data_IF_965871876864
#
_entry.id   IF_965871876864
#
_cell.length_a   1.000
_cell.length_b   1.000
_cell.length_c   1.000
_cell.angle_alpha   90.00
_cell.angle_beta   90.00
_cell.angle_gamma   90.00
#
_symmetry.space_group_name_H-M   'P 1'
#
loop_
_entity.id
_entity.type
_entity.pdbx_description
1 polymer ?
#
# COMPACT_ATOMS: atom_id res chain seq x y z
N UNK A 1 -2.21 -3.45 -16.17
CA UNK A 1 -1.63 -2.48 -15.53
C UNK A 1 -0.18 -3.13 -14.61
N UNK A 2 -0.70 -4.30 -13.84
CA UNK A 2 0.36 -5.30 -12.75
C UNK A 2 1.29 -5.78 -13.87
N UNK A 3 1.27 -6.56 -15.16
CA UNK A 3 1.65 -7.55 -16.09
C UNK A 3 3.26 -6.25 -16.33
N UNK A 4 2.69 -5.46 -16.84
CA UNK A 4 4.10 -4.10 -17.56
C UNK A 4 5.04 -3.41 -16.46
N UNK A 5 4.30 -3.49 -15.30
CA UNK A 5 5.38 -3.11 -14.29
C UNK A 5 6.18 -4.28 -13.44
N UNK A 6 5.26 -5.32 -13.48
CA UNK A 6 6.22 -6.34 -13.54
C UNK A 6 7.42 -6.67 -13.96
N UNK A 7 7.78 -6.55 -14.93
CA UNK A 7 8.30 -6.59 -16.64
C UNK A 7 9.31 -6.00 -16.29
N UNK A 8 9.23 -4.05 -16.01
CA UNK A 8 9.57 -3.20 -15.95
C UNK A 8 10.60 -3.62 -14.77
N UNK A 9 10.16 -3.75 -13.18
CA UNK A 9 11.00 -4.04 -12.49
C UNK A 9 12.21 -5.25 -12.12
N UNK A 10 11.49 -6.16 -12.80
CA UNK A 10 11.96 -7.63 -13.62
C UNK A 10 13.50 -7.74 -13.86
N UNK A 11 13.28 -6.60 -14.63
CA UNK A 11 14.39 -5.36 -15.98
C UNK A 11 15.18 -4.58 -15.01
N UNK A 12 14.70 -4.31 -14.64
CA UNK A 12 15.85 -3.28 -13.37
C UNK A 12 16.70 -4.19 -11.83
N UNK A 13 16.13 -5.23 -11.84
CA UNK A 13 16.50 -5.77 -11.10
C UNK A 13 17.84 -6.76 -11.36
N UNK A 14 17.31 -7.19 -13.27
CA UNK A 14 18.36 -8.28 -13.72
C UNK A 14 19.36 -7.08 -14.13
N UNK A 15 19.54 -6.12 -14.38
CA UNK A 15 20.17 -4.84 -14.68
C UNK A 15 20.97 -4.15 -13.25
N UNK A 16 20.20 -4.12 -12.41
CA UNK A 16 20.58 -2.91 -11.57
C UNK A 16 21.18 -3.89 -10.01
N UNK A 17 20.09 -4.76 -9.81
CA UNK A 17 20.12 -5.80 -9.19
C UNK A 17 21.33 -6.85 -8.36
N UNK A 18 21.48 -7.05 -7.21
CA UNK A 18 22.64 -7.55 -6.99
C UNK A 18 23.03 -8.01 -5.20
N UNK A 19 23.58 -8.65 -4.48
CA UNK A 19 23.48 -9.20 -2.94
C UNK A 19 23.16 -8.24 -2.27
N UNK A 20 23.43 -6.88 -2.59
CA UNK A 20 23.05 -5.69 -1.69
C UNK A 20 21.47 -4.77 -1.75
N UNK A 21 21.50 -4.90 -3.38
CA UNK A 21 20.06 -4.51 -3.93
C UNK A 21 18.85 -5.07 -4.63
N UNK A 22 18.09 -5.13 -3.83
CA UNK A 22 16.90 -5.75 -4.84
C UNK A 22 15.71 -5.23 -5.20
N UNK A 23 15.11 -5.46 -6.13
CA UNK A 23 13.76 -4.54 -6.54
C UNK A 23 12.59 -6.04 -6.42
N UNK A 24 11.55 -5.42 -5.54
CA UNK A 24 10.41 -6.55 -5.74
C UNK A 24 9.14 -5.52 -6.12
N UNK A 25 8.38 -6.84 -7.26
CA UNK A 25 7.15 -5.94 -7.89
C UNK A 25 6.53 -5.96 -6.75
N UNK A 26 5.04 -4.88 -6.37
CA UNK A 26 4.19 -4.40 -5.96
C UNK A 26 3.14 -3.94 -6.56
N UNK A 27 1.82 -3.63 -5.81
CA UNK A 27 1.11 -2.93 -6.52
C UNK A 27 1.09 -2.00 -7.59
N UNK A 28 0.45 -1.70 -8.53
CA UNK A 28 0.68 -0.41 -9.72
C UNK A 28 2.02 -0.34 -9.66
N UNK A 29 1.95 1.18 -8.85
CA UNK A 29 3.50 2.12 -8.88
C UNK A 29 4.38 1.32 -7.70
N UNK A 30 3.52 1.21 -6.52
CA UNK A 30 4.47 0.57 -4.99
C UNK A 30 5.32 -0.18 -5.58
N UNK A 31 6.26 -0.44 -5.27
CA UNK A 31 7.18 -1.69 -5.40
C UNK A 31 8.32 -0.77 -4.22
N UNK A 32 9.20 -2.76 -4.58
CA UNK A 32 9.73 -2.20 -2.76
C UNK A 32 11.56 -2.30 -3.23
N UNK A 33 12.42 -1.13 -2.64
CA UNK A 33 13.57 -1.77 -2.85
C UNK A 33 14.27 -1.61 -1.65
N UNK A 34 14.59 -2.57 -1.78
CA UNK A 34 15.21 -3.61 -0.34
C UNK A 34 17.07 -2.87 -0.64
N UNK A 35 17.66 -2.72 0.12
CA UNK A 35 18.92 -2.35 0.36
C UNK A 35 19.63 -2.85 1.64
N UNK A 36 20.69 -3.95 1.68
CA UNK A 36 20.81 -4.75 2.59
C UNK A 36 22.04 -3.93 3.17
N UNK A 37 21.76 -3.68 4.47
CA UNK A 37 23.09 -2.43 5.27
C UNK A 37 22.84 -1.56 4.89
N UNK A 38 22.01 -0.56 4.45
CA UNK A 38 21.45 0.84 3.97
C UNK A 38 20.92 1.55 5.82
N UNK A 39 21.16 2.86 5.15
CA UNK A 39 20.39 3.66 6.52
C UNK A 39 19.69 4.23 5.91
N UNK A 40 18.32 4.13 6.70
CA UNK A 40 17.42 4.85 6.54
C UNK A 40 16.72 6.56 6.46
N UNK A 41 17.81 7.34 7.65
CA UNK A 41 18.12 8.08 7.70
C UNK A 41 18.34 8.94 6.47
N UNK A 42 17.15 9.62 6.08
CA UNK A 42 17.14 9.79 4.56
C UNK A 42 15.91 10.60 4.35
N UNK A 43 16.45 11.85 3.56
CA UNK A 43 15.27 12.73 3.27
C UNK A 43 14.71 12.34 1.92
N UNK A 44 13.94 11.76 1.71
CA UNK A 44 13.00 11.26 0.25
C UNK A 44 11.88 12.09 0.36
N UNK A 45 11.31 13.11 -0.85
CA UNK A 45 10.72 13.82 -1.19
C UNK A 45 9.35 12.63 -2.30
N UNK A 46 7.97 12.46 -1.81
CA UNK A 46 7.27 11.70 -2.09
C UNK A 46 7.10 12.04 -3.33
N UNK A 47 6.73 11.68 -4.36
CA UNK A 47 6.65 12.11 -5.98
C UNK A 47 5.27 13.38 -6.31
N UNK A 48 4.03 12.47 -5.24
CA UNK A 48 3.20 13.20 -5.85
C UNK A 48 2.57 14.52 -4.95
N UNK A 49 4.10 14.86 -3.40
CA UNK A 49 3.60 16.51 -3.27
C UNK A 49 4.92 17.14 -4.26
N UNK A 50 5.28 17.09 -5.04
CA UNK A 50 5.87 17.50 -5.71
C UNK A 50 6.05 17.57 -7.30
N UNK A 51 4.72 17.22 -7.65
CA UNK A 51 3.82 17.47 -9.29
C UNK A 51 4.65 18.01 -10.46
N UNK A 52 5.21 18.38 -11.38
CA UNK A 52 5.86 19.06 -12.29
C UNK A 52 7.14 19.75 -11.69
N UNK A 53 7.64 19.46 -10.52
CA UNK A 53 8.84 19.94 -10.03
C UNK A 53 10.19 19.45 -10.97
N UNK A 54 11.32 19.97 -11.51
CA UNK A 54 12.92 19.39 -11.51
C UNK A 54 12.99 18.50 -10.40
N UNK A 55 13.13 17.16 -11.08
CA UNK A 55 13.53 16.35 -10.09
C UNK A 55 15.03 16.10 -9.57
N UNK A 56 16.14 17.35 -10.29
CA UNK A 56 17.66 16.98 -9.52
C UNK A 56 17.68 17.74 -8.23
N UNK A 57 17.24 19.04 -7.78
CA UNK A 57 16.87 19.11 -6.42
C UNK A 57 16.14 18.36 -5.40
N UNK A 58 15.45 17.33 -6.18
CA UNK A 58 14.95 16.72 -5.16
C UNK A 58 15.03 14.96 -5.13
N UNK A 59 16.38 15.04 -5.04
CA UNK A 59 16.98 13.86 -5.06
C UNK A 59 17.16 13.65 -4.02
N UNK A 60 17.34 12.36 -3.59
CA UNK A 60 17.71 11.98 -1.83
C UNK A 60 18.66 12.46 -1.03
N UNK A 61 18.77 12.81 0.07
CA UNK A 61 19.72 13.59 0.85
C UNK A 61 19.52 12.96 1.77
N UNK A 62 21.06 12.26 2.57
CA UNK A 62 21.39 12.12 3.79
C UNK A 62 20.55 13.18 5.07
N UNK A 63 19.97 12.06 6.14
CA UNK A 63 20.00 13.66 7.35
C UNK A 63 20.55 13.19 8.29
N UNK A 64 21.76 12.12 8.36
CA UNK A 64 23.02 12.17 9.28
C UNK A 64 23.95 11.59 8.44
N UNK A 65 25.27 12.11 8.56
CA UNK A 65 26.47 11.75 7.61
C UNK A 65 26.86 9.93 7.41
N UNK A 66 26.09 9.16 8.36
CA UNK A 66 26.26 7.81 8.35
C UNK A 66 25.50 7.36 7.10
N UNK A 67 24.29 8.14 6.30
CA UNK A 67 23.75 7.77 5.24
C UNK A 67 23.65 8.10 3.89
N UNK A 68 24.90 8.68 3.99
CA UNK A 68 25.79 9.32 3.02
C UNK A 68 25.78 8.47 1.27
N UNK A 69 26.47 7.26 2.44
CA UNK A 69 26.65 6.12 1.10
C UNK A 69 25.44 5.61 0.56
N UNK A 70 24.30 5.55 1.47
CA UNK A 70 23.14 5.25 0.85
C UNK A 70 22.56 6.06 0.19
N UNK A 71 22.42 7.28 0.49
CA UNK A 71 21.49 8.33 -0.50
C UNK A 71 22.35 8.56 -2.43
N UNK A 72 23.69 8.18 -1.76
CA UNK A 72 24.43 8.35 -2.78
C UNK A 72 24.00 6.93 -3.84
N UNK A 73 23.93 5.73 -3.01
CA UNK A 73 23.39 5.01 -4.08
C UNK A 73 22.11 4.95 -4.66
N UNK A 74 21.55 5.39 -3.85
CA UNK A 74 20.02 5.78 -4.15
C UNK A 74 19.79 6.60 -5.45
N UNK A 75 20.73 7.75 -5.59
CA UNK A 75 20.98 8.40 -6.11
C UNK A 75 21.56 7.85 -7.78
N UNK A 76 22.19 7.30 -7.64
CA UNK A 76 22.75 6.43 -8.82
C UNK A 76 21.85 5.61 -9.27
N UNK A 77 20.88 4.54 -8.18
CA UNK A 77 20.04 3.95 -9.06
C UNK A 77 18.80 4.37 -9.71
N UNK A 78 18.74 6.06 -9.39
CA UNK A 78 17.79 6.65 -10.16
C UNK A 78 17.79 7.06 -11.14
N UNK A 79 19.56 7.49 -11.87
CA UNK A 79 19.82 7.80 -13.05
C UNK A 79 20.41 6.96 -13.88
N UNK A 80 20.42 5.81 -13.03
CA UNK A 80 20.71 4.37 -14.18
C UNK A 80 19.20 4.04 -14.74
N UNK A 81 18.14 4.00 -13.52
CA UNK A 81 17.24 3.68 -14.47
C UNK A 81 16.57 4.36 -15.39
N UNK A 82 17.02 5.69 -15.39
CA UNK A 82 16.40 6.68 -16.36
C UNK A 82 16.99 6.57 -17.72
N UNK A 83 18.20 5.96 -17.46
CA UNK A 83 18.99 5.11 -18.72
C UNK A 83 18.67 4.11 -19.24
N UNK A 84 18.17 3.42 -18.68
CA UNK A 84 17.86 1.37 -19.09
C UNK A 84 16.61 1.87 -18.97
N UNK A 85 15.37 2.83 -18.68
CA UNK A 85 13.93 2.50 -19.11
C UNK A 85 13.83 2.99 -20.41
N UNK A 86 14.90 4.41 -20.72
CA UNK A 86 14.28 5.01 -21.82
C UNK A 86 14.16 4.48 -23.18
N UNK A 87 15.25 3.41 -23.21
CA UNK A 87 14.59 2.41 -24.63
C UNK A 87 14.58 1.28 -24.43
N UNK A 88 13.93 0.78 -23.03
CA UNK A 88 12.73 -0.31 -23.25
C UNK A 88 11.67 -0.48 -24.02
N UNK A 89 11.53 -1.34 -24.76
CA UNK A 89 10.19 -1.93 -25.61
C UNK A 89 9.30 -1.65 -25.60
N UNK A 90 9.19 -1.90 -24.19
CA UNK A 90 7.42 -1.18 -23.44
C UNK A 90 7.34 0.11 -23.53
N UNK A 91 8.50 0.84 -23.20
CA UNK A 91 8.03 2.22 -23.59
C UNK A 91 8.04 2.97 -24.45
N UNK A 92 8.92 2.40 -25.51
CA UNK A 92 9.08 2.83 -26.76
C UNK A 92 7.70 2.34 -27.55
N UNK A 93 7.03 1.32 -27.01
CA UNK A 93 5.45 1.29 -27.60
C UNK A 93 4.29 2.09 -27.00
N UNK A 94 4.62 2.32 -25.88
CA UNK A 94 3.67 2.80 -25.56
C UNK A 94 4.07 4.72 -25.57
N UNK A 95 5.32 5.25 -26.18
CA UNK A 95 5.28 6.52 -26.61
C UNK A 95 4.74 6.51 -28.16
N UNK A 96 4.84 5.62 -28.61
CA UNK A 96 4.15 4.90 -30.19
C UNK A 96 2.42 5.24 -30.00
N UNK A 97 2.07 4.87 -29.05
CA UNK A 97 0.72 5.15 -28.68
C UNK A 97 0.24 6.23 -28.01
N UNK A 98 1.52 7.17 -27.91
CA UNK A 98 0.88 8.68 -27.13
C UNK A 98 0.45 8.11 -26.07
N UNK A 99 1.40 6.90 -24.92
CA UNK A 99 1.23 7.23 -23.51
C UNK A 99 2.42 7.19 -22.94
N UNK A 100 2.52 7.86 -21.96
CA UNK A 100 3.70 8.20 -21.01
C UNK A 100 4.46 7.05 -20.86
N UNK A 101 5.43 7.03 -20.87
CA UNK A 101 6.70 5.74 -20.56
C UNK A 101 6.61 6.04 -18.61
N UNK A 102 7.13 5.00 -18.29
CA UNK A 102 7.74 4.95 -17.19
C UNK A 102 9.27 5.14 -17.40
N UNK A 103 9.54 6.23 -16.58
CA UNK A 103 11.11 7.10 -17.02
C UNK A 103 11.89 6.90 -15.83
N UNK A 104 11.07 6.69 -14.83
CA UNK A 104 12.73 6.35 -13.93
C UNK A 104 11.85 5.45 -12.42
N UNK A 105 12.76 5.22 -11.50
CA UNK A 105 12.59 5.02 -10.52
C UNK A 105 12.42 6.34 -9.43
N UNK A 106 11.56 6.30 -8.59
CA UNK A 106 11.85 6.91 -7.36
C UNK A 106 11.51 6.42 -6.02
N UNK A 107 12.66 6.39 -5.35
CA UNK A 107 12.17 5.25 -3.81
C UNK A 107 11.89 6.35 -2.91
N UNK A 108 10.99 6.27 -2.14
CA UNK A 108 10.51 7.37 -1.37
C UNK A 108 10.40 6.64 0.45
N UNK A 109 10.13 7.03 1.35
CA UNK A 109 9.33 6.52 2.46
C UNK A 109 10.32 5.15 3.53
N UNK A 110 12.05 5.68 3.53
CA UNK A 110 12.97 4.86 3.93
C UNK A 110 12.43 4.30 5.11
N UNK A 111 12.76 3.00 5.44
CA UNK A 111 12.37 1.83 6.86
C UNK A 111 13.11 0.99 7.01
N UNK A 112 13.25 0.67 8.09
CA UNK A 112 13.47 -0.89 8.22
C UNK A 112 12.78 -1.68 8.28
N UNK A 113 13.15 -3.20 8.50
CA UNK A 113 12.59 -4.32 8.82
C UNK A 113 11.39 -4.41 9.77
N UNK A 114 9.97 -4.00 10.06
CA UNK A 114 9.83 -3.62 11.24
C UNK A 114 9.65 -4.85 12.49
N UNK A 115 9.76 -4.47 13.76
CA UNK A 115 10.37 -5.27 14.81
C UNK A 115 9.08 -4.76 16.00
N UNK A 116 8.23 -5.79 15.50
CA UNK A 116 6.48 -5.79 16.07
C UNK A 116 6.18 -7.19 16.84
N UNK A 117 5.56 -7.21 18.08
CA UNK A 117 4.91 -8.05 18.62
C UNK A 117 4.01 -8.74 17.73
N UNK A 118 3.68 -10.18 17.76
CA UNK A 118 2.86 -10.70 16.97
C UNK A 118 1.43 -10.41 17.62
N UNK A 119 0.12 -10.67 17.17
CA UNK A 119 -1.12 -10.06 17.56
C UNK A 119 -1.77 -11.07 18.78
N UNK A 120 -0.76 -12.42 18.60
CA UNK A 120 -0.66 -13.24 20.48
C UNK A 120 -0.27 -12.48 21.21
N UNK A 121 0.96 -12.83 20.53
CA UNK A 121 1.78 -11.88 21.53
C UNK A 121 1.31 -10.51 22.56
N UNK A 122 0.51 -9.50 21.73
CA UNK A 122 0.06 -8.53 22.37
C UNK A 122 -1.65 -8.88 22.75
N UNK A 123 -2.46 -9.92 22.28
CA UNK A 123 -3.31 -10.53 22.66
C UNK A 123 -3.35 -11.49 22.95
N UNK A 124 -3.13 -12.51 23.63
CA UNK A 124 -3.16 -13.82 24.13
C UNK A 124 -4.74 -14.94 24.39
N UNK A 125 -5.25 -14.18 23.92
CA UNK A 125 -7.20 -14.62 23.92
C UNK A 125 -7.04 -14.74 22.13
N UNK A 126 -6.40 -14.13 21.61
CA UNK A 126 -6.27 -14.59 20.23
C UNK A 126 -5.52 -15.18 19.81
N UNK A 127 -5.69 -16.77 19.66
CA UNK A 127 -4.93 -17.76 18.94
C UNK A 127 -4.46 -17.43 17.45
N UNK A 128 -5.38 -17.59 16.88
CA UNK A 128 -5.38 -17.37 15.00
C UNK A 128 -6.09 -15.98 15.07
N UNK A 129 -5.71 -15.60 14.01
CA UNK A 129 -6.35 -14.36 13.35
C UNK A 129 -5.97 -14.50 11.37
N UNK A 130 -6.87 -13.58 10.70
CA UNK A 130 -7.09 -13.15 9.28
C UNK A 130 -6.86 -12.07 9.19
N UNK A 131 -6.29 -11.56 7.93
CA UNK A 131 -6.79 -9.92 7.39
C UNK A 131 -7.27 -10.43 6.14
N UNK A 132 -7.87 -9.67 5.54
CA UNK A 132 -8.33 -9.93 4.56
C UNK A 132 -8.53 -8.36 4.01
N UNK A 133 -7.24 -7.65 2.93
CA UNK A 133 -7.02 -6.68 1.88
C UNK A 133 -6.86 -6.74 0.82
N UNK A 134 -6.60 -5.48 0.10
CA UNK A 134 -6.72 -5.12 -1.30
C UNK A 134 -5.27 -4.96 -1.33
N UNK A 135 -4.68 -4.25 0.03
CA UNK A 135 -3.84 -3.25 -0.12
C UNK A 135 -2.38 -4.08 0.70
N UNK A 136 -1.54 -3.87 -0.12
CA UNK A 136 0.11 -4.47 0.20
C UNK A 136 0.26 -3.92 1.41
N UNK A 137 0.52 -2.60 1.84
CA UNK A 137 0.33 -2.50 3.25
C UNK A 137 0.05 -3.16 4.30
N UNK A 138 -1.20 -3.24 4.57
CA UNK A 138 -2.22 -3.73 4.86
C UNK A 138 -1.83 -5.55 5.48
N UNK A 139 -1.72 -5.63 4.15
CA UNK A 139 -1.30 -7.06 3.66
C UNK A 139 0.44 -7.61 4.80
N UNK A 140 1.08 -6.59 4.41
CA UNK A 140 2.35 -6.16 5.04
C UNK A 140 2.26 -6.39 6.72
N UNK A 141 1.49 -5.23 7.12
CA UNK A 141 1.03 -5.40 8.31
C UNK A 141 0.64 -7.23 9.21
N UNK A 142 -0.40 -7.12 8.48
CA UNK A 142 -0.67 -8.34 8.63
C UNK A 142 0.00 -9.45 8.82
N UNK A 143 1.13 -9.75 8.20
CA UNK A 143 1.74 -10.94 7.68
C UNK A 143 3.00 -10.60 9.40
N UNK A 144 3.50 -9.37 9.27
CA UNK A 144 4.11 -8.95 10.42
C UNK A 144 3.55 -9.20 12.00
N UNK A 145 2.43 -9.29 11.96
CA UNK A 145 1.53 -9.55 13.44
C UNK A 145 1.31 -10.69 13.65
N UNK A 146 1.47 -11.93 12.30
CA UNK A 146 1.29 -13.27 12.53
C UNK A 146 -0.35 -13.53 12.11
N UNK A 147 -0.89 -12.60 11.28
CA UNK A 147 -2.25 -12.93 11.02
C UNK A 147 -1.91 -13.65 9.48
N UNK A 148 -2.82 -14.74 9.24
CA UNK A 148 -3.36 -15.23 7.86
C UNK A 148 -4.16 -14.46 7.23
N UNK A 149 -3.06 -14.59 5.87
CA UNK A 149 -3.32 -13.37 4.97
C UNK A 149 -4.76 -14.32 4.16
N UNK A 150 -5.65 -13.78 3.49
CA UNK A 150 -6.98 -14.08 2.51
C UNK A 150 -6.94 -13.23 1.25
N UNK A 151 -6.27 -14.30 0.66
CA UNK A 151 -6.44 -13.74 -0.82
C UNK A 151 -7.90 -13.64 -1.39
N UNK A 152 -8.65 -12.44 -1.84
CA UNK A 152 -10.06 -12.52 -2.68
C UNK A 152 -10.61 -12.27 -3.53
N UNK A 153 -10.87 -13.28 -4.60
CA UNK A 153 -11.25 -12.79 -5.85
C UNK A 153 -11.95 -10.86 -5.95
N UNK A 154 -11.48 -10.34 -7.25
CA UNK A 154 -12.23 -8.92 -7.16
C UNK A 154 -11.93 -8.28 -5.80
N UNK A 155 -11.47 -8.41 -5.14
CA UNK A 155 -10.93 -7.77 -4.19
C UNK A 155 -10.20 -6.30 -4.65
N UNK A 156 -10.50 -5.06 -4.69
CA UNK A 156 -9.56 -3.92 -5.45
C UNK A 156 -9.62 -3.10 -3.69
N UNK A 157 -8.71 -1.91 -4.18
CA UNK A 157 -8.97 -0.54 -3.15
C UNK A 157 -10.36 0.11 -3.59
N UNK A 158 -10.42 -0.30 -4.91
CA UNK A 158 -11.36 1.05 -5.25
C UNK A 158 -12.87 0.50 -5.07
N UNK A 159 -13.64 2.07 -5.11
CA UNK A 159 -15.36 1.72 -5.01
C UNK A 159 -15.95 0.46 -5.51
N UNK A 160 -15.25 -0.26 -6.90
CA UNK A 160 -16.36 -1.16 -7.51
C UNK A 160 -15.39 -2.92 -7.05
N UNK A 161 -14.81 -2.51 -5.42
CA UNK A 161 -14.33 -3.82 -5.48
C UNK A 161 -15.35 -4.62 -4.90
N UNK A 162 -15.00 -5.98 -4.36
CA UNK A 162 -16.20 -6.88 -4.53
C UNK A 162 -16.55 -7.25 -2.64
N UNK A 163 -17.32 -6.22 -2.49
CA UNK A 163 -17.81 -6.55 -1.23
C UNK A 163 -18.20 -7.97 -0.49
N UNK A 164 -19.06 -8.20 -1.15
CA UNK A 164 -19.63 -10.07 -1.04
C UNK A 164 -18.45 -11.39 -0.71
N UNK A 165 -17.63 -11.22 -1.61
CA UNK A 165 -16.62 -11.87 -1.76
C UNK A 165 -15.36 -11.98 -0.64
N UNK A 166 -15.47 -10.66 0.19
CA UNK A 166 -14.55 -10.00 1.02
C UNK A 166 -15.45 -10.48 2.89
N UNK A 167 -16.67 -10.67 2.57
CA UNK A 167 -17.98 -10.81 3.36
C UNK A 167 -18.06 -12.07 3.81
N UNK A 168 -17.89 -12.77 2.80
CA UNK A 168 -17.99 -14.04 2.76
C UNK A 168 -16.72 -15.12 3.20
N UNK A 169 -15.52 -14.39 2.60
CA UNK A 169 -13.79 -15.16 3.10
C UNK A 169 -14.07 -14.28 4.73
N UNK A 170 -14.35 -13.19 5.31
CA UNK A 170 -14.36 -12.97 6.66
C UNK A 170 -15.57 -14.10 7.20
N UNK A 171 -16.42 -14.27 6.79
CA UNK A 171 -17.43 -15.10 7.67
C UNK A 171 -17.01 -16.42 7.55
N UNK A 172 -16.50 -16.77 7.14
CA UNK A 172 -15.70 -18.09 6.63
C UNK A 172 -13.91 -18.65 7.25
N UNK A 173 -13.53 -17.17 7.93
CA UNK A 173 -12.36 -16.90 8.70
C UNK A 173 -13.01 -17.15 9.64
N UNK A 174 -13.94 -16.19 10.14
CA UNK A 174 -14.63 -16.50 11.99
C UNK A 174 -15.00 -17.46 12.58
N UNK A 175 -15.05 -18.74 11.42
CA UNK A 175 -15.43 -20.54 12.02
C UNK A 175 -14.44 -20.51 12.54
N UNK A 176 -13.10 -20.57 12.07
CA UNK A 176 -11.74 -20.97 12.54
C UNK A 176 -10.70 -20.21 13.41
N UNK A 177 -11.11 -18.63 13.27
CA UNK A 177 -10.40 -17.76 13.13
C UNK A 177 -11.01 -16.93 14.80
N UNK A 178 -10.27 -16.57 15.76
CA UNK A 178 -10.50 -16.02 16.77
C UNK A 178 -10.90 -14.30 16.41
N UNK A 179 -10.05 -13.95 15.53
CA UNK A 179 -9.97 -12.42 14.65
C UNK A 179 -9.98 -12.34 13.41
N UNK A 180 -10.77 -11.45 12.96
CA UNK A 180 -10.75 -11.49 11.65
C UNK A 180 -10.54 -9.77 11.36
N UNK A 181 -9.71 -8.96 10.96
CA UNK A 181 -9.12 -8.06 10.53
C UNK A 181 -9.85 -7.96 8.85
N UNK A 182 -10.75 -6.77 8.54
CA UNK A 182 -11.98 -6.84 7.03
C UNK A 182 -11.32 -5.61 6.83
N UNK A 183 -10.13 -5.46 5.86
CA UNK A 183 -10.24 -4.02 5.33
C UNK A 183 -10.90 -3.59 3.78
N UNK A 184 -11.94 -2.47 3.94
CA UNK A 184 -12.03 -1.71 2.72
C UNK A 184 -11.65 -0.35 2.51
N UNK A 185 -11.02 0.01 1.19
CA UNK A 185 -10.48 0.98 1.25
C UNK A 185 -11.12 2.23 0.45
N UNK A 186 -12.56 1.49 0.00
CA UNK A 186 -13.00 2.66 -1.14
C UNK A 186 -13.81 3.70 -0.71
N UNK A 187 -13.88 3.92 0.52
CA UNK A 187 -14.22 5.28 0.96
C UNK A 187 -13.13 6.15 1.71
N UNK A 188 -12.18 5.88 1.26
CA UNK A 188 -10.72 6.21 1.16
C UNK A 188 -10.67 7.01 -0.17
N UNK A 189 -10.38 6.63 -0.94
CA UNK A 189 -10.10 6.81 -2.25
C UNK A 189 -10.93 7.92 -2.91
N UNK A 190 -12.21 7.58 -2.69
CA UNK A 190 -13.25 8.83 -3.05
C UNK A 190 -12.92 9.59 -2.41
N UNK A 191 -12.95 9.74 -1.45
CA UNK A 191 -12.03 11.27 -0.80
C UNK A 191 -10.93 11.77 -0.87
N UNK A 192 -10.28 11.12 -1.34
CA UNK A 192 -8.58 11.66 -2.32
C UNK A 192 -9.39 12.25 -3.92
N UNK A 193 -9.95 11.41 -4.40
CA UNK A 193 -11.12 12.06 -5.49
C UNK A 193 -11.25 12.89 -5.68
N UNK A 194 -12.29 13.51 -4.24
CA UNK A 194 -12.74 14.60 -3.84
C UNK A 194 -13.99 14.79 -4.32
N UNK A 195 -14.91 13.57 -4.73
CA UNK A 195 -16.20 12.57 -5.05
C UNK A 195 -16.82 13.03 -4.28
N UNK A 196 -17.63 13.83 -3.84
CA UNK A 196 -18.79 13.93 -2.40
C UNK A 196 -20.08 12.80 -2.91
N UNK A 197 -20.17 12.30 -4.13
CA UNK A 197 -21.55 11.42 -4.20
C UNK A 197 -21.14 9.91 -4.23
N UNK A 198 -19.69 10.18 -4.74
CA UNK A 198 -19.03 8.93 -4.85
C UNK A 198 -18.50 8.13 -3.52
N UNK A 199 -18.17 9.20 -2.51
CA UNK A 199 -17.71 8.86 -0.98
C UNK A 199 -18.89 8.29 -0.08
N UNK A 200 -20.32 9.10 -0.59
CA UNK A 200 -21.60 8.93 0.35
C UNK A 200 -22.43 7.52 -0.17
N UNK A 201 -21.96 7.40 -1.54
CA UNK A 201 -22.43 5.74 -2.07
C UNK A 201 -21.15 4.57 -1.73
N UNK A 202 -19.92 4.77 -1.32
CA UNK A 202 -19.12 3.58 -0.75
C UNK A 202 -18.99 3.69 0.94
N UNK A 203 -19.56 4.63 1.59
CA UNK A 203 -20.00 4.50 2.82
C UNK A 203 -21.50 3.79 2.70
N UNK A 204 -22.37 4.20 1.84
CA UNK A 204 -23.72 3.23 1.87
C UNK A 204 -23.78 1.73 1.69
N UNK A 205 -22.55 1.40 0.48
CA UNK A 205 -21.76 0.17 0.38
C UNK A 205 -20.94 -0.65 1.66
N UNK A 206 -20.65 -0.10 2.14
CA UNK A 206 -19.75 -0.32 3.53
C UNK A 206 -20.65 -0.58 4.24
N UNK A 207 -21.99 -0.39 4.44
CA UNK A 207 -22.96 -0.19 5.72
C UNK A 207 -24.16 -1.71 5.06
N UNK A 208 -24.25 -1.50 3.57
CA UNK A 208 -25.60 -2.31 3.00
C UNK A 208 -24.68 -3.66 2.71
N UNK A 209 -23.65 -3.36 2.35
CA UNK A 209 -22.57 -4.78 1.67
C UNK A 209 -21.74 -5.48 2.25
N UNK A 210 -21.56 -5.19 3.33
CA UNK A 210 -20.77 -5.56 4.37
C UNK A 210 -20.95 -5.58 5.65
N UNK A 211 -21.10 -4.19 6.58
CA UNK A 211 -21.33 -4.27 8.02
C UNK A 211 -22.71 -4.77 8.13
N UNK A 212 -24.41 -4.89 7.36
CA UNK A 212 -25.19 -5.57 7.70
C UNK A 212 -25.18 -6.81 7.01
N UNK A 213 -24.46 -7.29 6.03
CA UNK A 213 -24.59 -8.50 6.21
C UNK A 213 -23.69 -9.67 6.73
N UNK A 214 -22.78 -8.91 7.51
CA UNK A 214 -21.82 -9.18 8.57
C UNK A 214 -22.64 -9.57 9.65
N UNK A 215 -23.42 -8.44 9.87
CA UNK A 215 -24.12 -8.40 11.58
C UNK A 215 -25.40 -9.30 11.53
N UNK A 216 -26.34 -9.45 10.44
CA UNK A 216 -27.31 -10.48 10.03
C UNK A 216 -26.35 -11.83 10.24
N UNK A 217 -25.28 -12.47 9.85
CA UNK A 217 -24.61 -13.51 9.95
C UNK A 217 -24.31 -13.75 11.06
N UNK A 218 -24.23 -13.17 12.00
CA UNK A 218 -23.15 -13.23 13.41
C UNK A 218 -24.31 -13.64 14.57
N UNK A 219 -25.41 -12.17 14.53
CA UNK A 219 -26.15 -12.13 15.01
C UNK A 219 -26.50 -13.36 16.26
N UNK A 220 -27.10 -14.06 15.94
CA UNK A 220 -28.03 -15.28 16.51
C UNK A 220 -26.68 -16.94 16.50
N UNK A 221 -25.04 -16.16 16.57
CA UNK A 221 -24.24 -17.44 16.69
C UNK A 221 -24.67 -17.71 18.00
N UNK A 222 -24.16 -18.83 18.49
CA UNK A 222 -23.92 -18.90 20.08
C UNK A 222 -22.85 -18.75 20.56
N UNK A 223 -21.72 -18.09 20.37
CA UNK A 223 -20.50 -17.47 20.81
C UNK A 223 -21.03 -16.19 20.19
N UNK A 224 -20.66 -15.16 21.65
CA UNK A 224 -20.20 -14.06 21.31
C UNK A 224 -19.81 -13.29 20.28
N UNK A 225 -19.97 -12.69 19.26
CA UNK A 225 -19.14 -11.86 18.31
C UNK A 225 -18.61 -10.44 18.62
N UNK A 226 -18.20 -9.91 18.74
CA UNK A 226 -18.05 -8.43 19.05
C UNK A 226 -17.49 -7.68 17.60
N UNK A 227 -17.97 -6.84 17.08
CA UNK A 227 -17.80 -6.23 15.93
C UNK A 227 -17.03 -4.91 15.85
N UNK A 228 -16.49 -4.36 15.31
CA UNK A 228 -16.09 -2.76 15.97
C UNK A 228 -16.08 -2.48 13.61
N UNK A 229 -16.21 -1.15 14.04
CA UNK A 229 -16.07 -0.53 12.62
C UNK A 229 -15.73 0.56 13.13
N UNK A 230 -14.16 0.83 12.33
CA UNK A 230 -13.26 2.00 12.98
C UNK A 230 -12.59 2.34 11.20
N UNK A 231 -13.02 4.02 11.46
CA UNK A 231 -11.78 4.50 9.88
C UNK A 231 -10.09 4.30 10.44
N UNK A 232 -9.36 4.32 9.58
CA UNK A 232 -8.32 4.48 10.26
C UNK A 232 -7.65 5.98 10.02
N UNK A 233 -8.49 6.56 9.40
CA UNK A 233 -7.81 7.81 9.30
C UNK A 233 -9.01 9.26 9.05
N UNK A 234 -9.30 10.56 8.95
CA UNK A 234 -10.25 10.82 8.62
C UNK A 234 -9.72 11.53 6.61
N UNK A 235 -10.73 11.05 6.16
CA UNK A 235 -10.45 11.34 4.78
C UNK A 235 -10.90 12.81 4.05
N UNK A 236 -11.32 14.23 4.26
CA UNK A 236 -11.69 14.80 4.58
C UNK A 236 -12.10 16.01 2.70
N UNK A 237 -13.09 15.89 2.30
CA UNK A 237 -13.63 16.35 1.21
C UNK A 237 -13.61 18.18 1.04
N UNK A 238 -14.34 18.53 2.54
CA UNK A 238 -14.21 19.88 2.77
C UNK A 238 -13.03 19.60 4.19
N UNK A 239 -12.15 20.28 4.13
CA UNK A 239 -11.22 21.12 4.98
C UNK A 239 -11.47 21.49 6.71
N UNK A 240 -12.51 20.44 7.49
CA UNK A 240 -12.83 20.72 8.38
C UNK A 240 -12.08 19.91 9.44
N UNK A 241 -10.89 19.03 9.54
CA UNK A 241 -9.76 18.74 10.56
C UNK A 241 -8.94 19.08 9.30
N UNK A 242 -7.35 19.07 9.51
CA UNK A 242 -6.49 19.11 8.76
C UNK A 242 -5.87 17.36 8.89
N UNK A 243 -5.27 17.00 7.66
CA UNK A 243 -5.52 15.46 7.62
C UNK A 243 -4.11 15.64 8.04
N UNK A 244 -3.44 14.22 8.54
CA UNK A 244 -1.68 13.67 8.81
C UNK A 244 -1.00 14.89 7.88
N UNK A 245 -1.34 14.50 6.25
CA UNK A 245 -0.66 15.10 5.62
C UNK A 245 -0.23 16.71 5.61
N UNK A 246 -1.27 17.30 6.25
CA UNK A 246 -1.87 18.96 6.12
C UNK A 246 -0.98 19.15 7.45
N UNK A 247 -0.63 18.22 8.58
CA UNK A 247 -0.11 19.02 9.81
C UNK A 247 1.56 18.81 9.26
N UNK A 248 1.61 18.12 8.38
CA UNK A 248 3.68 18.34 8.32
C UNK A 248 3.81 19.77 7.46
N UNK A 249 2.98 20.98 7.01
CA UNK A 249 2.86 21.53 6.12
C UNK A 249 3.33 22.64 7.06
N UNK A 250 2.50 22.60 8.39
CA UNK A 250 2.95 24.09 9.35
C UNK A 250 3.55 24.29 10.02
#
# INVERSE_FOLDING_TARGET
VYKRQDVLIQYLQEKLGNDRVRFHTGVQYRHLLVIKGGNKELDCTPPHDVPLKPFRPLMVKPLVPEAQETADLINDLILKSQELLKDHPLNLKRMAEGKDPANSIWPWSPGYRPQMPTFSETFPQVKKGAVISAVDLINGIGYYADLRRIAVEGATGLYNTNYENKVTAALEALKTDDFVYLHIEASDEAGHEGDIDLKLLTIENLDKRAVGPIYEAVKDWDEPVAIAVLPDHPTCLLYTSPSPRDRQKS
#
